data_IF_177972740779
#
_entry.id   IF_177972740779
#
_cell.length_a   1.000
_cell.length_b   1.000
_cell.length_c   1.000
_cell.angle_alpha   90.00
_cell.angle_beta   90.00
_cell.angle_gamma   90.00
#
_symmetry.space_group_name_H-M   'P 1'
#
loop_
_entity.id
_entity.type
_entity.pdbx_description
1 polymer ?
#
# COMPACT_ATOMS: atom_id res chain seq x y z
N UNK A 1 5.12 -25.98 12.84
CA UNK A 1 4.79 -25.78 11.10
C UNK A 1 4.70 -24.64 10.45
N UNK A 2 4.98 -24.80 9.24
CA UNK A 2 5.14 -23.53 8.45
C UNK A 2 3.85 -22.96 8.13
N UNK A 3 3.82 -21.35 8.50
CA UNK A 3 2.40 -20.58 8.41
C UNK A 3 3.00 -19.95 6.83
N UNK A 4 1.53 -19.85 5.96
CA UNK A 4 1.39 -18.75 5.14
C UNK A 4 0.22 -18.40 4.78
N UNK A 5 0.07 -17.01 4.04
CA UNK A 5 -1.33 -16.90 3.61
C UNK A 5 -1.19 -15.40 2.80
N UNK A 6 -2.26 -14.96 2.61
CA UNK A 6 -2.57 -13.34 2.04
C UNK A 6 -3.19 -12.26 2.92
N UNK A 7 -2.56 -11.64 3.09
CA UNK A 7 -2.96 -10.15 3.97
C UNK A 7 -3.25 -9.11 3.29
N UNK A 8 -4.38 -8.19 3.16
CA UNK A 8 -4.69 -7.06 2.62
C UNK A 8 -4.38 -5.97 3.40
N UNK A 9 -4.28 -4.59 2.99
CA UNK A 9 -4.06 -3.51 3.34
C UNK A 9 -5.08 -2.56 2.62
N UNK A 10 -5.52 -2.22 3.78
CA UNK A 10 -6.67 -0.93 3.55
C UNK A 10 -7.25 -0.11 4.35
N UNK A 11 -7.48 1.22 3.50
CA UNK A 11 -7.76 2.46 4.41
C UNK A 11 -7.70 3.52 3.39
N UNK A 12 -7.96 4.71 3.92
CA UNK A 12 -8.45 5.82 3.13
C UNK A 12 -6.76 6.11 2.64
N UNK A 13 -6.58 6.77 1.50
CA UNK A 13 -5.59 7.48 0.74
C UNK A 13 -4.69 8.19 2.25
N UNK A 14 -3.36 8.08 2.01
CA UNK A 14 -2.30 8.48 2.86
C UNK A 14 -2.37 8.38 4.23
N UNK A 15 -2.95 6.78 4.63
CA UNK A 15 -2.64 6.33 6.16
C UNK A 15 -1.79 6.11 6.14
N UNK A 16 -0.70 5.45 5.11
CA UNK A 16 0.92 5.33 5.75
C UNK A 16 0.63 3.52 4.86
N UNK A 17 0.07 2.91 4.41
CA UNK A 17 -0.46 1.63 3.83
C UNK A 17 1.18 1.08 3.22
N UNK A 18 1.48 1.96 1.89
CA UNK A 18 2.83 1.71 1.20
C UNK A 18 4.16 2.06 2.01
N UNK A 19 3.80 2.74 3.08
CA UNK A 19 5.00 2.88 3.55
C UNK A 19 5.38 1.97 5.01
N UNK A 20 3.77 0.91 5.16
CA UNK A 20 4.11 -0.17 5.85
C UNK A 20 4.67 -1.29 5.37
N UNK A 21 4.44 -1.25 3.83
CA UNK A 21 5.19 -2.76 2.95
C UNK A 21 6.03 -2.28 2.74
N UNK A 22 6.82 -1.01 2.04
CA UNK A 22 8.16 -1.21 2.16
C UNK A 22 9.10 -1.20 3.22
N UNK A 23 8.61 -0.69 4.60
CA UNK A 23 9.09 -0.55 5.81
C UNK A 23 9.41 -2.53 6.15
N UNK A 24 8.12 -3.29 6.43
CA UNK A 24 8.18 -4.58 6.58
C UNK A 24 9.17 -5.62 5.18
N UNK A 25 9.22 -4.99 4.07
CA UNK A 25 9.72 -5.99 3.23
C UNK A 25 11.47 -5.19 2.95
N UNK A 26 11.72 -4.16 4.16
CA UNK A 26 13.39 -3.87 4.02
C UNK A 26 13.56 -2.79 2.34
N UNK A 27 12.67 -2.81 1.96
CA UNK A 27 13.27 -2.16 0.29
C UNK A 27 12.10 -1.34 -0.01
N UNK A 28 12.03 -0.81 -1.25
CA UNK A 28 11.15 0.30 -1.76
C UNK A 28 10.24 -0.52 -3.27
N UNK A 29 9.23 -1.28 -2.87
CA UNK A 29 8.65 -2.03 -3.61
C UNK A 29 7.05 -0.89 -4.49
N UNK A 30 6.96 -0.67 -3.11
CA UNK A 30 5.22 0.50 -3.92
C UNK A 30 5.84 1.46 -3.10
N UNK A 31 5.35 2.76 -4.22
CA UNK A 31 5.38 4.05 -4.09
C UNK A 31 4.69 4.79 -3.66
N UNK A 32 5.15 5.72 -2.71
CA UNK A 32 4.89 6.63 -2.20
C UNK A 32 5.06 8.24 -2.06
N UNK A 33 3.64 8.86 -1.77
CA UNK A 33 3.38 10.04 -2.09
C UNK A 33 2.12 10.78 -1.22
N UNK A 34 1.89 12.01 -1.06
CA UNK A 34 1.25 12.85 -0.42
C UNK A 34 0.01 12.96 -0.86
N UNK A 35 0.08 12.53 -1.75
CA UNK A 35 -1.23 12.77 -3.35
C UNK A 35 -2.11 11.46 -3.30
N UNK A 36 -3.33 11.90 -3.30
CA UNK A 36 -4.26 10.53 -3.41
C UNK A 36 -4.22 10.36 -4.67
N UNK A 37 -4.61 8.51 -4.70
CA UNK A 37 -4.63 7.61 -5.46
C UNK A 37 -3.27 7.47 -6.52
N UNK A 38 -2.57 7.45 -5.15
CA UNK A 38 -0.88 7.20 -5.68
C UNK A 38 -0.49 5.87 -5.93
N UNK A 39 -1.20 4.70 -5.38
CA UNK A 39 -1.00 3.24 -5.57
C UNK A 39 -2.45 3.21 -6.34
N UNK A 40 -2.59 2.28 -7.65
CA UNK A 40 -3.30 2.25 -8.75
C UNK A 40 -3.67 0.84 -8.98
N UNK A 41 -2.83 -0.06 -8.43
CA UNK A 41 -2.96 -1.39 -9.20
C UNK A 41 -2.67 -1.89 -7.42
N UNK A 42 -2.79 -3.30 -7.29
CA UNK A 42 -2.69 -3.57 -6.00
C UNK A 42 -1.27 -4.21 -6.33
N UNK A 43 -0.48 -4.38 -5.53
CA UNK A 43 0.99 -4.37 -5.16
C UNK A 43 1.20 -5.50 -4.20
N UNK A 44 1.33 -6.70 -4.78
CA UNK A 44 1.99 -7.40 -3.72
C UNK A 44 3.48 -7.70 -3.40
N UNK A 45 4.14 -7.83 -1.95
CA UNK A 45 5.09 -7.68 -1.20
C UNK A 45 4.87 -8.83 -0.41
N UNK A 46 5.95 -9.90 -0.24
CA UNK A 46 6.34 -10.74 0.18
C UNK A 46 7.54 -10.96 1.05
N UNK A 47 6.91 -11.21 2.43
CA UNK A 47 7.99 -11.33 3.15
C UNK A 47 8.27 -12.65 3.82
N UNK A 48 8.91 -13.53 4.09
CA UNK A 48 9.32 -14.69 4.36
C UNK A 48 10.22 -14.68 5.84
N UNK A 49 10.05 -15.99 6.27
CA UNK A 49 10.84 -16.03 7.51
C UNK A 49 11.23 -17.49 7.32
N UNK A 50 11.78 -18.20 8.55
CA UNK A 50 12.11 -19.26 8.82
C UNK A 50 10.91 -20.04 8.73
N UNK A 51 10.09 -19.49 9.46
CA UNK A 51 8.83 -20.20 9.92
C UNK A 51 7.64 -19.99 9.14
N UNK A 52 7.67 -18.60 8.31
CA UNK A 52 6.29 -18.13 7.74
C UNK A 52 6.30 -17.58 6.27
N UNK A 53 5.34 -17.41 5.50
CA UNK A 53 5.27 -16.53 4.55
C UNK A 53 4.45 -15.79 4.13
N UNK A 54 4.52 -14.58 4.42
CA UNK A 54 3.43 -13.42 4.34
C UNK A 54 3.13 -12.62 2.74
N UNK A 55 1.75 -12.70 2.26
CA UNK A 55 2.01 -12.05 1.09
C UNK A 55 0.95 -10.73 1.64
N UNK A 56 1.95 -9.75 1.49
CA UNK A 56 1.15 -8.80 1.62
C UNK A 56 0.23 -7.65 0.25
N UNK A 57 -1.02 -7.14 0.46
CA UNK A 57 -1.37 -6.78 -0.66
C UNK A 57 -1.76 -5.97 -0.39
N UNK A 58 -0.78 -4.50 -0.67
CA UNK A 58 -1.46 -3.01 -0.78
C UNK A 58 -2.16 -2.79 -2.06
N UNK A 59 -3.19 -2.03 -1.16
CA UNK A 59 -4.57 -1.88 -2.34
C UNK A 59 -4.45 -0.57 -2.47
N UNK A 60 -5.34 0.03 -3.65
CA UNK A 60 -5.37 1.47 -3.65
C UNK A 60 -6.40 2.15 -2.88
N UNK A 61 -6.06 3.16 -2.36
CA UNK A 61 -6.91 4.09 -1.17
C UNK A 61 -8.26 3.94 -1.39
N UNK A 62 -8.92 3.39 -0.62
CA UNK A 62 -10.61 2.93 -0.83
C UNK A 62 -10.96 4.59 -0.17
N UNK A 63 -11.69 5.14 -1.41
CA UNK A 63 -12.49 6.12 -1.23
C UNK A 63 -13.59 6.27 -2.06
N UNK A 64 -14.63 7.12 -1.96
CA UNK A 64 -15.81 7.07 -2.47
C UNK A 64 -16.04 8.02 -3.98
N UNK A 65 -15.73 6.77 -5.18
CA UNK A 65 -15.38 7.08 -6.28
C UNK A 65 -15.67 8.42 -6.75
N UNK A 66 -15.05 8.86 -7.44
CA UNK A 66 -15.74 10.53 -8.22
C UNK A 66 -15.61 9.98 -9.94
N UNK A 67 -14.50 9.12 -10.75
CA UNK A 67 -14.58 9.08 -11.61
C UNK A 67 -14.44 7.67 -12.13
N UNK A 68 -14.57 7.15 -13.32
CA UNK A 68 -13.86 5.95 -13.96
C UNK A 68 -12.69 4.99 -13.14
N UNK A 69 -11.86 5.63 -13.17
CA UNK A 69 -10.62 5.35 -12.85
C UNK A 69 -10.68 5.12 -10.96
N UNK A 70 -11.53 5.89 -10.27
CA UNK A 70 -11.82 5.84 -8.70
C UNK A 70 -12.55 4.45 -8.62
N UNK A 71 -13.47 4.29 -9.79
CA UNK A 71 -14.73 3.24 -9.28
C UNK A 71 -14.12 1.82 -9.40
N UNK A 72 -12.98 1.79 -10.48
CA UNK A 72 -12.03 0.70 -10.90
C UNK A 72 -11.46 0.43 -9.73
N UNK A 73 -10.40 1.03 -9.06
CA UNK A 73 -9.40 1.01 -8.10
C UNK A 73 -10.14 0.88 -6.34
N UNK A 74 -11.76 0.90 -6.56
CA UNK A 74 -12.51 0.64 -5.51
C UNK A 74 -12.75 -0.69 -5.81
N UNK A 75 -13.04 -1.17 -6.57
CA UNK A 75 -13.74 -2.55 -7.33
C UNK A 75 -12.22 -3.67 -7.13
N UNK A 76 -11.01 -3.00 -7.59
CA UNK A 76 -9.91 -4.09 -7.12
C UNK A 76 -9.86 -4.09 -6.00
N UNK A 77 -9.91 -3.64 -5.02
CA UNK A 77 -9.73 -3.47 -3.63
C UNK A 77 -10.91 -3.97 -3.18
N UNK A 78 -11.85 -4.13 -3.33
CA UNK A 78 -13.10 -4.70 -2.75
C UNK A 78 -12.91 -6.15 -3.18
N UNK A 79 -12.60 -6.81 -4.16
CA UNK A 79 -12.28 -7.94 -4.65
C UNK A 79 -11.09 -8.67 -3.96
N UNK A 80 -10.09 -7.97 -3.78
CA UNK A 80 -9.14 -8.06 -2.72
C UNK A 80 -9.36 -8.72 -1.36
N UNK A 81 -10.41 -7.97 -0.61
CA UNK A 81 -10.93 -8.41 0.40
C UNK A 81 -11.58 -9.84 0.54
N UNK A 82 -12.12 -10.27 -0.63
CA UNK A 82 -12.42 -11.41 -0.46
C UNK A 82 -11.61 -12.78 -0.52
N UNK A 83 -10.50 -13.02 -0.99
CA UNK A 83 -9.31 -13.46 -1.21
C UNK A 83 -8.48 -13.71 -0.59
N UNK A 84 -8.27 -13.03 0.69
CA UNK A 84 -7.46 -13.18 1.51
C UNK A 84 -7.44 -13.58 2.92
N UNK A 85 -6.55 -13.64 3.59
CA UNK A 85 -6.71 -14.59 4.65
C UNK A 85 -6.85 -13.73 5.93
N UNK A 86 -6.35 -12.27 6.32
CA UNK A 86 -6.31 -11.61 7.06
C UNK A 86 -6.53 -9.85 6.24
N UNK A 87 -7.19 -8.83 6.99
CA UNK A 87 -7.37 -7.50 6.40
C UNK A 87 -6.88 -6.92 7.60
N UNK A 88 -6.14 -6.00 6.93
CA UNK A 88 -5.25 -4.88 8.28
C UNK A 88 -5.90 -3.57 7.54
N UNK A 89 -6.69 -3.06 8.41
CA UNK A 89 -7.85 -1.77 8.16
C UNK A 89 -6.65 -0.59 9.29
N UNK A 90 -6.04 -0.20 7.97
CA UNK A 90 -5.11 1.27 8.08
C UNK A 90 -5.79 2.83 8.50
N UNK A 91 -5.23 3.04 9.50
CA UNK A 91 -5.65 4.31 9.80
C UNK A 91 -5.08 5.41 10.09
N UNK A 92 -4.86 6.69 10.41
CA UNK A 92 -3.94 7.78 10.61
C UNK A 92 -4.54 7.86 11.91
N UNK A 93 -3.59 7.78 13.27
CA UNK A 93 -3.97 7.89 14.43
C UNK A 93 -4.50 9.41 14.52
N UNK A 94 -4.42 10.47 14.20
CA UNK A 94 -4.20 11.62 14.43
C UNK A 94 -5.27 12.46 13.27
N UNK A 95 -5.77 11.33 12.70
CA UNK A 95 -7.37 12.07 12.51
C UNK A 95 -8.49 11.68 12.84
N UNK A 96 -9.40 12.44 12.82
CA UNK A 96 -10.99 11.64 13.48
C UNK A 96 -11.44 10.91 11.97
N UNK A 97 -12.58 10.24 12.55
CA UNK A 97 -13.20 8.89 11.97
C UNK A 97 -14.22 9.62 10.65
N UNK A 98 -13.72 9.56 9.51
CA UNK A 98 -14.11 10.43 8.04
C UNK A 98 -15.33 9.19 7.77
N UNK A 99 -15.78 10.12 6.53
CA UNK A 99 -16.53 9.28 5.54
C UNK A 99 -15.94 8.42 4.81
N UNK A 100 -14.67 8.06 4.56
CA UNK A 100 -14.07 7.03 3.70
C UNK A 100 -13.98 5.70 4.94
N UNK A 101 -13.51 6.40 6.26
CA UNK A 101 -13.59 5.04 7.31
C UNK A 101 -14.78 4.55 7.43
N UNK A 102 -16.31 5.11 7.43
CA UNK A 102 -17.43 4.65 7.55
C UNK A 102 -17.71 3.64 6.29
N UNK A 103 -17.46 4.34 5.38
CA UNK A 103 -17.68 3.51 3.84
C UNK A 103 -16.66 2.17 4.20
N UNK A 104 -15.30 2.31 4.76
CA UNK A 104 -14.79 0.94 4.32
C UNK A 104 -15.18 -0.20 5.75
N UNK A 105 -15.77 0.86 6.65
CA UNK A 105 -16.24 -0.40 7.70
C UNK A 105 -17.93 -0.92 7.34
N UNK A 106 -18.79 -0.15 6.55
CA UNK A 106 -19.87 -0.83 6.10
C UNK A 106 -19.42 -1.75 5.20
N UNK A 107 -18.40 -1.77 4.24
CA UNK A 107 -17.34 -3.23 3.01
C UNK A 107 -17.32 -4.21 4.10
N UNK A 108 -16.45 -4.30 5.38
CA UNK A 108 -15.89 -5.01 6.43
C UNK A 108 -17.50 -5.97 6.75
N UNK A 109 -18.14 -4.95 7.26
CA UNK A 109 -19.49 -5.72 7.81
C UNK A 109 -19.73 -6.95 7.03
N UNK A 110 -19.81 -7.12 5.76
CA UNK A 110 -20.25 -8.11 5.30
C UNK A 110 -19.26 -9.04 4.70
N UNK A 111 -17.94 -9.01 5.29
CA UNK A 111 -17.25 -10.28 4.97
C UNK A 111 -16.86 -10.67 6.63
N UNK A 112 -16.22 -11.63 6.61
CA UNK A 112 -15.73 -13.11 7.18
C UNK A 112 -15.02 -13.17 7.96
N UNK A 113 -13.63 -12.46 6.92
CA UNK A 113 -12.16 -12.39 6.99
C UNK A 113 -11.89 -11.54 8.85
N UNK A 114 -11.05 -11.98 9.68
CA UNK A 114 -10.44 -11.55 10.44
C UNK A 114 -10.09 -10.28 9.94
N UNK A 115 -10.31 -9.10 10.68
CA UNK A 115 -9.91 -7.68 10.59
C UNK A 115 -8.95 -7.45 11.83
N UNK A 116 -7.77 -6.60 11.33
CA UNK A 116 -7.14 -5.99 12.38
C UNK A 116 -7.40 -4.29 12.18
N UNK A 117 -7.50 -3.64 13.21
CA UNK A 117 -7.46 -1.78 13.27
C UNK A 117 -5.95 -1.73 13.12
N UNK A 118 -4.95 -1.06 12.45
CA UNK A 118 -4.01 -0.54 12.19
C UNK A 118 -3.80 1.05 12.57
N UNK A 119 -3.70 1.41 13.58
CA UNK A 119 -3.75 2.84 13.97
C UNK A 119 -2.30 3.34 13.70
N UNK A 120 -1.53 3.90 12.67
CA UNK A 120 -0.49 4.38 11.91
C UNK A 120 -0.21 5.41 12.31
N UNK A 121 1.14 6.20 12.18
CA UNK A 121 1.48 7.42 12.62
C UNK A 121 1.71 7.65 14.03
N UNK A 122 2.29 6.69 14.67
CA UNK A 122 1.87 6.64 16.47
C UNK A 122 3.35 7.74 17.09
N UNK A 123 4.14 7.91 16.07
CA UNK A 123 5.52 9.07 15.80
C UNK A 123 4.93 10.37 16.02
N UNK A 124 3.79 10.73 15.20
CA UNK A 124 3.19 11.83 15.12
C UNK A 124 1.90 12.47 16.36
N UNK A 125 1.57 11.50 17.33
CA UNK A 125 1.01 11.57 18.06
C UNK A 125 1.29 12.07 19.32
N UNK A 126 0.83 13.48 19.68
CA UNK A 126 1.05 14.03 21.26
C UNK A 126 -0.27 14.18 22.00
N UNK A 127 -1.40 13.71 21.20
CA UNK A 127 -2.65 13.74 22.09
C UNK A 127 -3.13 12.19 22.24
N UNK A 128 -2.52 11.40 23.19
CA UNK A 128 -2.95 9.96 23.87
C UNK A 128 -4.37 10.04 24.36
N UNK A 129 -5.23 10.88 24.82
CA UNK A 129 -6.17 11.07 24.98
C UNK A 129 -7.28 11.31 23.76
N UNK A 130 -6.78 11.87 22.37
CA UNK A 130 -8.21 11.65 21.73
C UNK A 130 -7.33 10.26 21.27
N UNK A 131 -6.45 10.04 20.90
CA UNK A 131 -5.87 8.63 20.15
C UNK A 131 -6.67 7.78 20.63
N UNK A 132 -6.63 7.83 22.10
CA UNK A 132 -8.06 6.84 22.94
C UNK A 132 -9.49 6.60 22.53
N UNK A 133 -9.85 7.92 22.81
CA UNK A 133 -11.63 8.38 22.10
C UNK A 133 -11.81 7.88 20.89
N UNK A 134 -10.57 7.86 19.69
CA UNK A 134 -10.84 7.70 18.33
C UNK A 134 -11.17 5.97 18.59
N UNK A 135 -10.06 5.63 19.01
CA UNK A 135 -9.49 3.99 18.75
C UNK A 135 -11.10 4.03 19.41
N UNK A 136 -12.10 3.82 20.69
CA UNK A 136 -12.43 3.73 21.23
C UNK A 136 -14.19 3.76 20.45
N UNK A 137 -14.17 5.00 19.52
CA UNK A 137 -14.85 5.08 18.12
C UNK A 137 -15.23 4.29 17.73
N UNK A 138 -13.55 3.79 17.02
CA UNK A 138 -13.53 2.51 15.76
C UNK A 138 -14.31 0.93 16.40
N UNK A 139 -13.93 0.92 17.81
CA UNK A 139 -14.14 -0.20 18.43
C UNK A 139 -16.00 -0.50 18.54
N UNK A 140 -16.67 0.49 18.78
CA UNK A 140 -17.78 0.82 18.96
C UNK A 140 -18.62 0.36 17.11
N UNK A 141 -17.85 0.92 16.32
CA UNK A 141 -18.70 0.68 15.19
C UNK A 141 -17.95 -0.36 14.35
N UNK A 142 -17.39 -1.47 14.74
CA UNK A 142 -16.86 -2.76 14.02
C UNK A 142 -15.89 -3.80 15.14
N UNK A 143 -16.34 -4.80 14.74
CA UNK A 143 -15.14 -5.51 16.31
C UNK A 143 -14.48 -6.36 15.52
N UNK A 144 -13.12 -5.46 15.64
CA UNK A 144 -11.77 -6.00 14.93
C UNK A 144 -11.23 -7.19 16.50
N UNK A 145 -10.74 -7.97 15.44
CA UNK A 145 -9.85 -8.79 16.16
C UNK A 145 -8.10 -9.26 16.90
N UNK A 146 -7.73 -7.49 16.58
CA UNK A 146 -6.58 -7.16 17.01
C UNK A 146 -6.65 -5.62 16.77
N UNK A 147 -6.13 -5.25 18.13
CA UNK A 147 -6.19 -3.40 17.42
C UNK A 147 -4.37 -2.84 17.87
N UNK A 148 -3.83 -2.54 17.14
CA UNK A 148 -2.29 -2.43 16.95
C UNK A 148 -2.11 -0.57 16.55
N UNK A 149 -1.22 -0.38 17.51
CA UNK A 149 -0.79 1.29 17.47
C UNK A 149 0.70 1.50 16.53
N UNK A 150 1.17 1.34 15.77
CA UNK A 150 2.36 1.49 15.36
C UNK A 150 3.16 2.92 14.47
N UNK A 151 4.65 2.97 14.28
CA UNK A 151 4.89 3.93 12.99
C UNK A 151 5.75 3.10 11.79
N UNK A 152 4.46 2.92 11.16
CA UNK A 152 5.41 2.59 9.66
C UNK A 152 6.62 3.28 9.36
N UNK A 153 6.87 4.47 9.37
CA UNK A 153 7.64 5.48 9.13
C UNK A 153 8.44 5.25 9.84
N UNK A 154 8.97 4.66 11.22
CA UNK A 154 10.02 4.43 12.24
C UNK A 154 10.20 2.55 12.23
N UNK A 155 9.31 1.99 12.41
CA UNK A 155 9.18 0.84 12.38
C UNK A 155 8.43 0.14 13.70
N UNK A 156 8.45 1.36 14.60
CA UNK A 156 7.96 1.41 16.16
C UNK A 156 6.50 -0.11 15.80
N UNK A 157 6.37 -1.23 16.95
CA UNK A 157 5.64 -2.03 17.18
C UNK A 157 5.23 -3.04 15.67
N UNK A 158 6.28 -2.76 14.73
CA UNK A 158 5.89 -3.70 13.23
C UNK A 158 6.11 -4.98 14.03
N UNK A 159 7.33 -5.65 14.48
CA UNK A 159 7.50 -6.62 14.88
C UNK A 159 6.73 -7.70 15.29
N UNK A 160 6.08 -6.96 16.79
CA UNK A 160 4.98 -7.26 17.50
C UNK A 160 3.65 -7.31 16.54
N UNK A 161 2.96 -6.86 15.41
CA UNK A 161 2.43 -6.94 14.30
C UNK A 161 1.93 -7.77 13.68
N UNK A 162 3.62 -7.76 13.05
CA UNK A 162 4.14 -9.37 12.40
C UNK A 162 3.61 -10.70 12.90
N UNK A 163 4.32 -10.89 14.10
CA UNK A 163 4.21 -12.06 15.42
C UNK A 163 2.47 -12.34 15.34
N UNK A 164 1.89 -11.34 15.30
CA UNK A 164 0.28 -11.35 15.39
C UNK A 164 -0.58 -11.99 14.15
N UNK A 165 0.01 -11.13 13.24
CA UNK A 165 -0.52 -11.80 11.87
C UNK A 165 -0.03 -13.22 11.73
N UNK A 166 1.04 -13.18 11.83
CA UNK A 166 1.50 -15.03 11.31
C UNK A 166 0.78 -16.03 12.14
N UNK A 167 0.35 -15.42 13.38
CA UNK A 167 -0.73 -16.57 14.16
C UNK A 167 -1.82 -16.63 14.16
N UNK A 168 -2.16 -15.58 13.55
CA UNK A 168 -4.00 -15.93 12.54
C UNK A 168 -3.33 -16.53 11.41
N UNK A 169 -2.63 -16.46 10.75
CA UNK A 169 -2.67 -17.61 9.22
C UNK A 169 -2.46 -19.21 9.57
N UNK A 170 -3.26 -19.47 8.96
CA UNK A 170 -3.01 -21.34 9.34
C UNK A 170 -1.60 -21.72 8.51
N UNK A 171 -1.57 -23.32 8.88
CA UNK A 171 -0.34 -23.57 8.40
C UNK A 171 0.05 -23.99 6.52
N UNK A 172 0.71 -23.86 6.06
CA UNK A 172 0.54 -23.79 4.62
C UNK A 172 1.76 -23.95 3.82
N UNK A 173 1.38 -24.12 2.31
CA UNK A 173 3.43 -24.34 1.94
C UNK A 173 3.61 -22.73 1.18
N UNK A 174 5.01 -23.14 1.10
CA UNK A 174 5.19 -21.39 0.60
C UNK A 174 5.13 -21.21 -0.99
N UNK A 175 4.54 -19.72 -1.03
CA UNK A 175 3.99 -19.39 -2.32
C UNK A 175 4.97 -18.76 -3.04
N UNK A 176 6.00 -18.74 -2.25
CA UNK A 176 7.33 -17.74 -3.19
C UNK A 176 8.69 -18.45 -3.21
N UNK A 177 9.49 -18.21 -3.94
CA UNK A 177 10.71 -17.91 -3.32
C UNK A 177 11.30 -17.70 -2.26
N UNK A 178 12.28 -17.71 -1.42
CA UNK A 178 12.71 -17.40 -0.02
C UNK A 178 13.63 -15.64 -0.29
N UNK A 179 13.57 -15.66 -1.52
CA UNK A 179 14.46 -14.27 -2.05
C UNK A 179 12.93 -13.22 -2.98
N UNK A 180 12.47 -13.53 -2.97
CA UNK A 180 11.59 -13.33 -3.90
C UNK A 180 10.45 -12.00 -2.93
N UNK A 181 10.53 -11.24 -3.44
CA UNK A 181 10.16 -9.79 -2.31
C UNK A 181 8.80 -8.92 -3.20
N UNK A 182 8.59 -9.44 -4.32
CA UNK A 182 7.12 -9.19 -4.70
C UNK A 182 6.77 -10.17 -6.30
N UNK A 183 5.58 -9.91 -6.42
CA UNK A 183 5.38 -10.85 -8.30
C UNK A 183 5.46 -10.13 -9.13
N UNK A 184 5.55 -8.69 -9.04
CA UNK A 184 5.63 -7.86 -10.38
C UNK A 184 7.01 -7.80 -10.91
N UNK A 185 7.12 -8.05 -12.45
CA UNK A 185 8.39 -7.41 -13.04
C UNK A 185 9.12 -6.16 -12.76
N UNK A 186 10.14 -6.32 -12.77
CA UNK A 186 11.13 -5.50 -12.42
C UNK A 186 10.97 -4.16 -13.56
N UNK A 187 10.54 -4.34 -14.53
CA UNK A 187 9.92 -2.97 -15.53
C UNK A 187 8.62 -2.06 -14.57
N UNK A 188 7.70 -3.13 -14.07
CA UNK A 188 6.83 -2.50 -13.44
C UNK A 188 7.09 -1.38 -11.95
N UNK A 189 8.06 -2.03 -11.65
CA UNK A 189 8.45 -1.51 -10.66
C UNK A 189 9.47 -0.49 -10.49
N UNK A 190 10.57 -0.30 -11.75
CA UNK A 190 10.93 0.59 -12.16
C UNK A 190 10.19 2.19 -13.06
N UNK A 191 8.63 1.73 -13.50
CA UNK A 191 7.85 2.35 -14.27
C UNK A 191 6.67 3.37 -13.18
N UNK A 192 6.86 2.33 -11.68
CA UNK A 192 6.09 3.12 -10.78
C UNK A 192 7.31 4.03 -9.63
N UNK A 193 8.48 3.66 -10.14
CA UNK A 193 9.91 4.48 -9.67
C UNK A 193 9.54 5.46 -10.07
N UNK A 194 9.53 5.66 -11.67
CA UNK A 194 9.86 7.03 -12.08
C UNK A 194 8.30 7.58 -11.95
N UNK A 195 7.49 7.27 -11.95
CA UNK A 195 6.15 7.97 -11.83
C UNK A 195 5.77 8.17 -10.47
N UNK A 196 6.53 7.66 -9.16
CA UNK A 196 6.52 8.62 -7.84
C UNK A 196 7.12 10.24 -8.35
N UNK A 197 8.04 10.06 -8.93
CA UNK A 197 9.10 11.26 -9.34
C UNK A 197 8.88 12.16 -9.87
N UNK A 198 7.79 11.86 -11.13
CA UNK A 198 6.64 12.56 -11.28
C UNK A 198 5.51 13.20 -10.55
N UNK A 199 5.19 12.25 -9.58
CA UNK A 199 4.23 12.66 -8.54
C UNK A 199 4.49 13.77 -7.74
N UNK A 200 5.95 13.57 -7.37
CA UNK A 200 6.65 14.27 -6.38
C UNK A 200 6.91 16.23 -6.91
N UNK A 201 7.42 15.69 -8.13
CA UNK A 201 7.52 16.76 -9.01
C UNK A 201 6.75 17.86 -9.69
N UNK A 202 5.37 17.51 -9.79
CA UNK A 202 4.57 17.73 -10.16
C UNK A 202 3.28 17.96 -9.57
N UNK A 203 2.42 19.44 -10.01
CA UNK A 203 1.26 19.79 -8.46
C UNK A 203 -0.13 19.86 -9.95
N UNK A 204 -1.00 20.05 -9.18
CA UNK A 204 -2.54 20.41 -9.84
C UNK A 204 -2.93 18.98 -10.48
N UNK A 205 -3.19 18.70 -11.57
CA UNK A 205 -3.85 17.68 -12.23
C UNK A 205 -2.52 16.73 -13.35
N UNK A 206 -1.54 17.51 -13.07
CA UNK A 206 -0.42 16.54 -13.93
C UNK A 206 -0.05 15.00 -13.05
N UNK A 207 -0.27 14.83 -11.70
CA UNK A 207 0.33 13.66 -11.24
C UNK A 207 -1.00 12.91 -11.59
N UNK A 208 -2.53 12.92 -11.49
CA UNK A 208 -3.48 12.41 -12.00
C UNK A 208 -3.59 11.99 -13.03
N UNK A 209 -2.70 12.54 -14.18
CA UNK A 209 -2.89 12.41 -15.42
C UNK A 209 -1.64 11.69 -16.37
N UNK A 210 -0.92 10.72 -15.66
CA UNK A 210 0.51 10.40 -15.46
C UNK A 210 0.56 9.10 -15.71
N UNK A 211 1.00 8.49 -16.56
CA UNK A 211 1.12 6.67 -16.62
C UNK A 211 2.73 6.71 -17.41
N UNK A 212 3.68 5.88 -16.38
CA UNK A 212 5.19 6.01 -17.20
C UNK A 212 4.99 4.29 -17.66
N UNK A 213 5.95 3.98 -19.04
CA UNK A 213 6.15 2.43 -19.33
C UNK A 213 7.56 2.66 -19.79
N UNK A 214 7.95 1.39 -19.13
CA UNK A 214 9.26 1.19 -19.53
C UNK A 214 9.48 0.29 -20.72
N UNK A 215 10.11 0.70 -21.75
CA UNK A 215 10.09 0.30 -23.50
C UNK A 215 10.98 -0.76 -23.61
N UNK A 216 12.14 -0.47 -23.06
CA UNK A 216 13.32 -0.92 -23.25
C UNK A 216 14.30 -0.77 -21.95
N UNK A 217 14.80 -1.65 -21.32
CA UNK A 217 16.00 -2.24 -19.94
C UNK A 217 16.54 -3.14 -19.96
N UNK A 218 17.89 -3.33 -20.26
CA UNK A 218 19.04 -3.86 -20.54
C UNK A 218 20.48 -3.54 -19.74
N UNK A 219 21.13 -4.22 -19.66
CA UNK A 219 22.65 -4.30 -18.85
C UNK A 219 23.29 -3.42 -19.83
N UNK A 220 24.15 -2.54 -19.41
CA UNK A 220 25.02 -1.69 -20.28
C UNK A 220 26.02 -3.18 -20.48
N UNK A 221 26.55 -2.81 -22.26
CA UNK A 221 27.50 -3.61 -22.49
C UNK A 221 28.46 -3.85 -22.03
N UNK A 222 29.33 -2.76 -21.54
CA UNK A 222 30.69 -1.95 -20.96
C UNK A 222 30.85 -2.12 -20.12
N UNK A 223 29.76 -2.03 -18.83
CA UNK A 223 29.78 -2.07 -17.03
C UNK A 223 28.32 -2.82 -17.09
N UNK A 224 28.25 -4.00 -16.79
CA UNK A 224 27.06 -4.90 -16.25
C UNK A 224 26.53 -4.49 -14.72
N UNK A 225 27.37 -3.27 -13.92
CA UNK A 225 26.55 -3.23 -13.13
C UNK A 225 25.45 -1.66 -13.54
N UNK A 226 25.30 -1.36 -14.86
CA UNK A 226 24.87 -0.33 -15.34
C UNK A 226 23.52 -0.46 -15.95
N UNK A 227 22.30 -0.40 -16.01
CA UNK A 227 21.66 -0.67 -16.54
C UNK A 227 20.64 0.23 -17.29
N UNK A 228 20.77 0.69 -18.46
CA UNK A 228 20.08 1.17 -19.57
C UNK A 228 18.62 0.94 -19.53
N UNK A 229 17.84 2.43 -19.09
CA UNK A 229 16.09 2.20 -18.88
C UNK A 229 15.61 3.20 -19.81
N UNK A 230 14.69 2.92 -21.16
CA UNK A 230 14.01 3.52 -21.69
C UNK A 230 12.66 3.52 -21.44
N UNK A 231 12.52 4.95 -21.26
CA UNK A 231 11.31 5.01 -20.46
C UNK A 231 10.30 6.13 -20.64
N UNK A 232 9.11 6.17 -21.27
CA UNK A 232 8.13 6.82 -21.55
C UNK A 232 6.86 6.97 -20.66
N UNK A 233 7.00 8.83 -20.70
CA UNK A 233 6.07 9.46 -19.97
C UNK A 233 4.86 9.64 -20.64
N UNK A 234 3.72 9.42 -20.58
CA UNK A 234 2.55 9.46 -21.32
C UNK A 234 1.89 10.45 -20.11
N UNK A 235 1.13 11.55 -20.68
CA UNK A 235 0.34 12.38 -20.34
C UNK A 235 -1.01 12.90 -21.26
N UNK A 236 -2.33 13.08 -20.57
CA UNK A 236 -3.35 13.22 -21.29
C UNK A 236 -3.74 14.41 -22.40
N UNK A 237 -2.68 15.56 -21.85
CA UNK A 237 -3.07 16.44 -22.92
C UNK A 237 -1.40 17.32 -23.02
N UNK A 238 -1.23 17.83 -24.37
CA UNK A 238 -0.29 18.66 -25.04
C UNK A 238 0.32 19.53 -24.01
N UNK A 239 -0.45 20.15 -23.39
CA UNK A 239 0.08 21.22 -22.27
C UNK A 239 0.97 20.59 -20.76
N UNK A 240 -0.03 19.49 -21.03
CA UNK A 240 1.12 18.68 -19.80
C UNK A 240 2.35 18.09 -20.03
N UNK A 241 2.72 17.80 -21.49
CA UNK A 241 3.76 17.45 -21.74
C UNK A 241 4.93 18.72 -22.01
N UNK A 242 5.11 19.87 -21.51
CA UNK A 242 5.90 20.91 -21.56
C UNK A 242 5.78 21.18 -19.90
N UNK A 243 4.85 20.66 -18.75
CA UNK A 243 5.17 20.63 -17.66
C UNK A 243 6.63 19.55 -17.40
N UNK A 244 6.29 18.34 -17.67
CA UNK A 244 6.99 17.26 -17.72
C UNK A 244 8.59 17.43 -18.52
N UNK A 245 9.07 17.79 -19.02
CA UNK A 245 9.79 18.41 -19.62
C UNK A 245 10.36 19.60 -18.97
N UNK A 246 9.87 20.14 -18.99
CA UNK A 246 10.41 21.81 -17.49
C UNK A 246 10.80 22.21 -19.10
N UNK A 247 11.59 23.82 -18.44
CA UNK A 247 12.32 24.67 -19.30
C UNK A 247 13.69 24.18 -19.49
N UNK A 248 14.30 23.64 -20.01
CA UNK A 248 15.51 23.23 -20.14
C UNK A 248 16.62 23.96 -20.47
#
# INVERSE_FOLDING_TARGET
MFKSGFVTIVGRPNVGKSTFMNKVLGQKVTITSNKPSTTRNNISGIYTTDDAQVVFIDTPGIHKPKHKLGEFMTQEAINTLKSVDLIMFMIDGNEEIGRGDKFIIDLLEHIKIPVFLIVNKADKTTDIVALKTSIDHYKKLYKFKGIFSISALRGDNIDFLLEDIIKELEEGPKYYPDDQITDHPEKFIMSELIREKVLQLTKEEVPHSVMCVIDYMKNDDVNPELINIHASIIVERESQKGIIIGKG
#
